data_IF_613903016434
#
_entry.id   IF_613903016434
#
_cell.length_a   1.000
_cell.length_b   1.000
_cell.length_c   1.000
_cell.angle_alpha   90.00
_cell.angle_beta   90.00
_cell.angle_gamma   90.00
#
_symmetry.space_group_name_H-M   'P 1'
#
loop_
_entity.id
_entity.type
_entity.pdbx_description
1 polymer ?
#
# COMPACT_ATOMS: atom_id res chain seq x y z
N UNK A 1 -1.17 6.74 -1.00
CA UNK A 1 -0.79 6.78 -2.31
C UNK A 1 0.18 5.60 -2.12
N UNK A 2 -0.07 4.74 -3.63
CA UNK A 2 1.41 3.92 -3.56
C UNK A 2 2.81 4.93 -3.83
N UNK A 3 3.38 4.32 -3.25
CA UNK A 3 5.12 4.34 -3.26
C UNK A 3 6.27 3.21 -3.85
N UNK A 4 7.38 4.69 -4.39
CA UNK A 4 8.28 3.60 -5.36
C UNK A 4 8.89 2.20 -4.15
N UNK A 5 9.11 1.07 -5.20
CA UNK A 5 9.87 0.37 -4.54
C UNK A 5 11.32 1.07 -3.50
N UNK A 6 11.47 0.29 -1.88
CA UNK A 6 13.05 0.79 -1.49
C UNK A 6 13.11 2.69 -1.26
N UNK A 7 11.40 2.99 -0.90
CA UNK A 7 11.35 4.04 -0.27
C UNK A 7 11.23 4.04 1.11
N UNK A 8 11.54 4.74 1.92
CA UNK A 8 11.23 5.13 3.41
C UNK A 8 9.66 5.01 3.72
N UNK A 9 8.82 5.52 2.92
CA UNK A 9 7.41 5.21 2.82
C UNK A 9 6.79 4.12 2.91
N UNK A 10 7.26 2.96 1.86
CA UNK A 10 6.88 2.02 1.61
C UNK A 10 7.80 1.16 3.25
N UNK A 11 8.37 1.45 3.23
CA UNK A 11 8.57 0.83 4.62
C UNK A 11 7.84 1.21 5.96
N UNK A 12 7.47 2.14 5.57
CA UNK A 12 6.51 2.50 7.06
C UNK A 12 5.40 2.24 6.78
N UNK A 13 4.47 2.19 5.94
CA UNK A 13 3.24 1.39 5.22
C UNK A 13 3.54 -0.12 5.76
N UNK A 14 4.64 -0.17 5.64
CA UNK A 14 4.60 -1.97 5.49
C UNK A 14 4.43 -2.59 7.07
N UNK A 15 5.74 -1.45 8.10
CA UNK A 15 5.35 -1.44 9.38
C UNK A 15 4.21 -1.80 10.03
N UNK A 16 2.73 -0.97 8.95
CA UNK A 16 1.31 -0.38 10.23
C UNK A 16 0.49 -2.02 9.38
N UNK A 17 0.68 -2.07 7.92
CA UNK A 17 0.16 -3.40 7.82
C UNK A 17 0.68 -4.94 7.54
N UNK A 18 2.18 -4.76 7.51
CA UNK A 18 2.98 -6.26 7.26
C UNK A 18 3.07 -6.62 5.86
N UNK A 19 4.22 -7.11 5.45
CA UNK A 19 4.88 -7.61 4.27
C UNK A 19 3.87 -7.78 3.18
N UNK A 20 3.29 -8.81 3.73
CA UNK A 20 2.57 -9.73 2.93
C UNK A 20 1.34 -9.19 1.88
N UNK A 21 0.37 -8.30 3.17
CA UNK A 21 -0.75 -7.68 2.94
C UNK A 21 -0.60 -6.43 2.28
N UNK A 22 0.73 -5.77 2.25
CA UNK A 22 1.32 -4.43 1.33
C UNK A 22 1.92 -5.47 0.22
N UNK A 23 2.43 -6.18 -0.14
CA UNK A 23 2.73 -6.74 -1.53
C UNK A 23 1.52 -7.30 -2.48
N UNK A 24 0.14 -8.00 -1.53
CA UNK A 24 -0.94 -8.20 -2.17
C UNK A 24 -1.54 -7.03 -2.74
N UNK A 25 -1.86 -6.03 -1.51
CA UNK A 25 -2.58 -4.58 -2.06
C UNK A 25 -1.70 -4.20 -3.91
N UNK A 26 -0.80 -4.29 -3.46
CA UNK A 26 0.27 -3.78 -4.54
C UNK A 26 0.20 -4.29 -6.39
N UNK A 27 0.05 -5.71 -6.08
CA UNK A 27 -0.28 -6.72 -7.10
C UNK A 27 -1.79 -6.37 -7.60
N UNK A 28 -2.75 -6.13 -6.61
CA UNK A 28 -3.77 -5.95 -7.26
C UNK A 28 -4.12 -4.65 -7.57
N UNK A 29 -3.73 -3.33 -6.90
CA UNK A 29 -3.44 -2.16 -7.42
C UNK A 29 -2.89 -1.73 -9.22
N UNK A 30 -1.82 -3.04 -9.50
CA UNK A 30 -0.94 -2.72 -10.55
C UNK A 30 -2.28 -4.10 -11.70
N UNK A 31 -2.30 -4.81 -11.11
CA UNK A 31 -3.69 -5.70 -12.07
C UNK A 31 -5.23 -4.73 -11.95
N UNK A 32 -5.50 -3.98 -11.19
CA UNK A 32 -6.61 -2.93 -11.84
C UNK A 32 -6.29 -2.07 -12.15
N UNK A 33 -4.92 -1.48 -12.51
CA UNK A 33 -4.37 -0.25 -13.07
C UNK A 33 -4.08 1.03 -12.61
N UNK A 34 -4.02 0.68 -11.66
CA UNK A 34 -4.17 2.25 -10.57
C UNK A 34 -3.06 3.42 -11.12
N UNK A 35 -3.20 4.14 -10.90
CA UNK A 35 -2.16 5.25 -10.65
C UNK A 35 -1.03 5.34 -9.90
N UNK A 36 0.14 5.39 -9.82
CA UNK A 36 1.11 5.14 -8.74
C UNK A 36 1.97 6.72 -8.04
N UNK A 37 2.82 6.96 -7.03
CA UNK A 37 3.34 8.11 -7.17
C UNK A 37 2.18 9.03 -6.30
N UNK A 38 2.95 10.46 -6.38
CA UNK A 38 2.46 11.84 -5.92
C UNK A 38 1.39 12.00 -5.95
N UNK A 39 0.47 12.06 -7.48
CA UNK A 39 -0.50 12.57 -7.80
C UNK A 39 -1.04 11.05 -8.33
N UNK A 40 -1.22 9.77 -8.06
CA UNK A 40 -1.78 8.62 -8.29
C UNK A 40 -2.69 8.50 -7.28
N UNK A 41 -3.13 7.40 -7.75
CA UNK A 41 -4.36 6.86 -6.19
C UNK A 41 -4.06 6.33 -4.95
N UNK A 42 -5.04 6.67 -4.17
CA UNK A 42 -4.53 6.55 -2.72
C UNK A 42 -4.83 5.19 -2.09
N UNK A 43 -4.64 4.47 -0.44
CA UNK A 43 -4.61 3.30 -0.12
C UNK A 43 -4.96 3.77 1.42
N UNK A 44 -6.11 3.15 1.79
CA UNK A 44 -6.71 3.77 3.10
C UNK A 44 -6.18 2.36 3.80
N UNK A 45 -5.53 2.13 5.27
CA UNK A 45 -5.35 0.93 5.74
C UNK A 45 -6.57 1.30 7.14
N UNK A 46 -7.52 0.43 7.46
CA UNK A 46 -8.56 0.37 8.68
C UNK A 46 -7.59 -0.44 9.81
N UNK A 47 -7.72 -0.10 10.71
CA UNK A 47 -7.66 -1.35 11.96
C UNK A 47 -8.42 -2.38 11.82
N UNK A 48 -8.13 -3.48 12.29
CA UNK A 48 -8.90 -4.34 12.39
C UNK A 48 -9.83 -4.46 13.26
N UNK A 49 -11.34 -4.55 12.65
CA UNK A 49 -12.45 -4.64 14.17
C UNK A 49 -12.28 -5.20 14.86
N UNK A 50 -11.48 -4.79 15.87
CA UNK A 50 -12.12 -6.00 17.27
C UNK A 50 -13.59 -6.12 17.50
N UNK A 51 -13.56 -7.69 17.46
CA UNK A 51 -15.24 -8.08 17.92
C UNK A 51 -15.96 -7.11 19.39
#
# INVERSE_FOLDING_TARGET
>A
NFHLPRSSLLMLVATLCGRDCLLGAYAEALRSGYRFYSYGDAMLLLPEARP
#
